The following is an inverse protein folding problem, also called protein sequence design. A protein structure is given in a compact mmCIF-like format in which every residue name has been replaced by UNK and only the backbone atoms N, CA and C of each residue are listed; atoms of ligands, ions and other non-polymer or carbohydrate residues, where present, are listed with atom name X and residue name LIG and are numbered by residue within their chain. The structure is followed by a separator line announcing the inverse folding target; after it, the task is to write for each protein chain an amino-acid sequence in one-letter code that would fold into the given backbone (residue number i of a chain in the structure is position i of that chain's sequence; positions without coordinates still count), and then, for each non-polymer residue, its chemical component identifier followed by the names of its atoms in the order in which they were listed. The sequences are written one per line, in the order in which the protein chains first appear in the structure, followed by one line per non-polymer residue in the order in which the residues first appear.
data_IF_545294382571
#
_entry.id   IF_545294382571
#
_cell.length_a   1.000
_cell.length_b   1.000
_cell.length_c   1.000
_cell.angle_alpha   90.00
_cell.angle_beta   90.00
_cell.angle_gamma   90.00
#
_symmetry.space_group_name_H-M   'P 1'
#
loop_
_entity.id
_entity.type
_entity.pdbx_description
1 polymer ?
#
# COMPACT_ATOMS: atom_id res chain seq x y z
N UNK A 1 -13.84 -2.51 18.63
CA UNK A 1 -13.88 -2.96 17.63
C UNK A 1 -15.67 -3.88 17.81
N UNK A 2 -16.33 -3.82 16.76
CA UNK A 2 -17.31 -5.16 16.84
C UNK A 2 -16.47 -6.36 16.66
N UNK A 3 -17.56 -7.16 16.95
CA UNK A 3 -16.80 -8.71 16.72
C UNK A 3 -16.43 -9.06 15.72
N UNK A 4 -17.61 -8.75 14.58
CA UNK A 4 -16.88 -9.11 13.32
C UNK A 4 -16.17 -8.37 12.74
N UNK A 5 -15.40 -7.04 13.14
CA UNK A 5 -14.29 -6.02 12.91
C UNK A 5 -12.98 -7.13 13.16
N UNK A 6 -13.40 -7.42 15.07
CA UNK A 6 -12.09 -8.07 15.01
C UNK A 6 -11.82 -9.65 14.75
N UNK A 7 -12.60 -10.53 14.23
CA UNK A 7 -12.86 -11.82 13.74
C UNK A 7 -12.38 -11.14 12.11
N UNK A 8 -12.36 -10.53 11.68
CA UNK A 8 -12.11 -9.76 10.06
C UNK A 8 -10.04 -9.71 10.37
N UNK A 9 -9.90 -8.68 11.29
CA UNK A 9 -8.94 -8.13 11.69
C UNK A 9 -7.77 -9.58 11.89
N UNK A 10 -8.25 -10.37 12.83
CA UNK A 10 -7.55 -11.21 13.49
C UNK A 10 -7.29 -12.68 12.09
N UNK A 11 -8.21 -12.73 11.57
CA UNK A 11 -8.23 -13.53 10.29
C UNK A 11 -7.04 -12.89 9.19
N UNK A 12 -7.39 -11.62 8.66
CA UNK A 12 -5.98 -10.82 7.76
C UNK A 12 -4.71 -11.31 8.67
N UNK A 13 -4.50 -10.88 9.96
CA UNK A 13 -3.30 -11.24 10.52
C UNK A 13 -2.72 -12.43 10.57
N UNK A 14 -3.58 -13.61 10.65
CA UNK A 14 -3.62 -14.77 10.69
C UNK A 14 -2.96 -15.42 8.90
N UNK A 15 -3.69 -14.56 7.98
CA UNK A 15 -2.95 -15.27 7.01
C UNK A 15 -1.91 -14.84 6.76
N UNK A 16 -1.13 -13.31 7.31
CA UNK A 16 -0.12 -12.65 6.50
C UNK A 16 1.10 -13.08 7.97
N UNK A 17 0.65 -14.08 8.97
CA UNK A 17 1.61 -14.51 10.04
C UNK A 17 2.04 -13.93 10.91
N UNK A 18 1.03 -12.38 11.24
CA UNK A 18 1.61 -11.73 12.30
C UNK A 18 0.85 -11.84 13.45
N UNK A 19 1.09 -11.33 14.38
CA UNK A 19 0.40 -10.86 15.76
C UNK A 19 -0.69 -9.86 15.54
N UNK A 20 -1.85 -10.15 15.79
CA UNK A 20 -2.71 -9.06 15.64
C UNK A 20 -3.09 -7.74 16.16
N UNK A 21 -2.55 -7.87 17.48
CA UNK A 21 -2.26 -6.63 18.46
C UNK A 21 -1.15 -5.91 18.11
N UNK A 22 0.39 -6.39 17.83
CA UNK A 22 1.39 -5.64 17.28
C UNK A 22 1.02 -5.09 16.06
N UNK A 23 0.11 -5.97 15.00
CA UNK A 23 -0.02 -5.16 13.97
C UNK A 23 -1.24 -3.94 14.06
N UNK A 24 -2.09 -4.38 14.63
CA UNK A 24 -2.56 -2.96 15.06
C UNK A 24 -2.63 -1.84 15.40
N UNK A 25 -1.64 -1.96 16.80
CA UNK A 25 -0.46 -0.83 17.06
C UNK A 25 0.43 -0.47 16.08
N UNK A 26 1.18 -1.33 14.72
CA UNK A 26 1.61 -0.65 13.70
C UNK A 26 0.43 0.35 12.60
N UNK A 27 -0.34 -0.32 12.97
CA UNK A 27 -1.48 0.52 11.70
C UNK A 27 -1.39 1.53 13.10
N UNK A 28 -2.05 1.63 14.27
CA UNK A 28 -2.29 2.73 14.49
C UNK A 28 -0.96 4.00 14.72
N UNK A 29 0.15 3.43 15.01
CA UNK A 29 1.30 4.35 14.60
C UNK A 29 1.81 4.97 13.35
N UNK A 30 1.24 5.04 12.37
CA UNK A 30 0.86 5.11 10.88
C UNK A 30 0.43 5.76 10.84
N UNK A 31 -0.99 5.71 10.83
CA UNK A 31 -2.25 6.99 11.31
C UNK A 31 -2.43 7.90 11.80
N UNK A 32 -1.34 8.09 13.22
CA UNK A 32 -0.89 8.82 13.94
C UNK A 32 -0.30 9.43 13.70
N UNK A 33 1.09 9.65 12.82
CA UNK A 33 2.58 9.93 12.23
C UNK A 33 1.88 10.98 11.40
N UNK A 34 2.25 12.13 11.94
CA UNK A 34 1.81 13.35 11.05
C UNK A 34 3.04 13.65 10.13
N UNK A 35 3.95 12.92 10.07
CA UNK A 35 5.18 12.38 8.82
C UNK A 35 4.18 11.88 7.55
N UNK A 36 3.15 10.92 7.65
CA UNK A 36 2.92 10.10 6.83
C UNK A 36 1.84 11.08 6.30
N UNK A 37 2.02 10.84 4.68
CA UNK A 37 0.92 11.69 3.73
C UNK A 37 -0.37 11.31 3.10
N UNK A 38 -1.56 12.07 3.14
CA UNK A 38 -2.46 11.79 2.94
C UNK A 38 -2.82 10.97 1.08
N UNK A 39 -3.40 9.91 0.95
CA UNK A 39 -3.33 9.66 -0.30
C UNK A 39 -5.24 9.23 -0.39
N UNK A 40 -5.12 9.07 -1.38
CA UNK A 40 -6.68 7.76 -1.96
C UNK A 40 -5.98 7.02 -3.05
N UNK A 41 -7.39 5.72 -2.28
CA UNK A 41 -6.42 4.70 -2.93
C UNK A 41 -7.44 4.32 -4.10
N UNK A 42 -7.10 3.71 -5.69
CA UNK A 42 -7.86 3.10 -6.58
C UNK A 42 -7.64 2.16 -7.29
N UNK A 43 -8.57 1.28 -7.83
CA UNK A 43 -8.67 0.03 -8.15
C UNK A 43 -9.25 -0.36 -9.18
N UNK A 44 -8.04 -0.97 -10.09
CA UNK A 44 -8.68 -1.33 -11.57
C UNK A 44 -9.90 -1.88 -11.74
N UNK A 45 -11.26 -1.77 -12.92
CA UNK A 45 -12.41 -2.67 -12.54
C UNK A 45 -11.96 -3.09 -14.33
N UNK A 46 -10.83 -4.35 -13.89
CA UNK A 46 -10.86 -5.18 -15.44
C UNK A 46 -12.63 -5.64 -15.81
N UNK A 47 -13.61 -5.83 -15.13
CA UNK A 47 -14.92 -5.92 -15.47
C UNK A 47 -15.80 -4.79 -16.51
N UNK A 48 -15.17 -3.37 -15.65
CA UNK A 48 -15.79 -2.17 -16.81
C UNK A 48 -15.46 -2.33 -18.04
N UNK A 49 -16.15 -2.21 -19.02
CA UNK A 49 -16.23 -1.62 -20.15
C UNK A 49 -15.08 -0.63 -20.66
N UNK A 50 -15.75 0.92 -19.50
CA UNK A 50 -14.85 2.02 -19.95
C UNK A 50 -14.02 2.09 -18.91
N UNK A 51 -13.41 0.94 -18.54
CA UNK A 51 -12.06 1.05 -17.30
C UNK A 51 -12.05 2.02 -16.31
N UNK A 52 -13.04 2.74 -15.99
CA UNK A 52 -13.31 3.43 -14.45
C UNK A 52 -12.37 2.58 -13.25
N UNK A 53 -11.40 3.51 -12.62
CA UNK A 53 -11.59 2.83 -11.30
C UNK A 53 -12.69 2.85 -10.44
N UNK A 54 -12.14 1.74 -9.44
CA UNK A 54 -13.05 1.88 -7.85
C UNK A 54 -12.39 2.50 -7.10
N UNK A 55 -13.26 4.05 -6.33
CA UNK A 55 -12.48 4.59 -5.67
C UNK A 55 -12.76 3.74 -3.82
N UNK A 56 -11.56 3.18 -3.64
CA UNK A 56 -11.21 1.95 -2.17
C UNK A 56 -11.62 3.50 -1.00
N UNK A 57 -11.31 4.59 -1.35
CA UNK A 57 -10.76 5.24 -0.19
C UNK A 57 -9.72 6.01 0.67
N UNK A 58 -9.93 6.76 1.36
CA UNK A 58 -8.36 7.28 2.32
C UNK A 58 -7.31 6.73 2.99
N UNK A 59 -6.05 6.79 2.67
CA UNK A 59 -5.58 6.21 3.59
C UNK A 59 -4.35 7.07 3.60
N UNK A 60 -3.07 6.39 4.81
CA UNK A 60 -2.54 7.24 4.93
C UNK A 60 -1.02 6.34 4.39
N UNK A 61 -0.03 7.39 4.09
CA UNK A 61 1.45 6.61 3.60
C UNK A 61 2.55 7.08 4.46
N UNK A 62 3.19 6.39 4.81
CA UNK A 62 4.58 6.43 5.62
C UNK A 62 5.84 6.36 4.37
N UNK A 63 6.45 7.07 3.77
CA UNK A 63 7.83 6.91 3.17
C UNK A 63 8.54 6.00 3.63
N UNK A 64 9.58 5.02 3.41
CA UNK A 64 10.93 4.60 3.90
C UNK A 64 11.85 4.99 2.98
N UNK A 65 11.70 5.56 1.95
CA UNK A 65 12.90 5.91 0.87
C UNK A 65 12.61 5.08 -0.02
N UNK A 66 13.66 5.57 -1.11
CA UNK A 66 13.76 4.30 -2.36
C UNK A 66 13.82 3.07 -2.43
N UNK A 67 13.18 2.34 -2.78
CA UNK A 67 13.26 0.75 -2.65
C UNK A 67 15.02 0.42 -3.32
N UNK A 68 15.75 -0.89 -2.29
CA UNK A 68 16.57 -1.09 -2.38
C UNK A 68 16.42 -2.59 -2.71
N UNK A 69 16.65 -3.15 -3.76
CA UNK A 69 16.59 -4.84 -4.18
C UNK A 69 17.17 -5.52 -2.96
N UNK A 70 16.67 -6.66 -2.57
CA UNK A 70 17.45 -7.79 -1.84
C UNK A 70 19.03 -8.15 -2.33
N UNK A 71 19.97 -7.79 -1.41
CA UNK A 71 21.47 -7.99 -1.96
C UNK A 71 21.78 -9.78 -2.52
N UNK A 72 20.64 -10.55 -1.91
CA UNK A 72 20.42 -11.90 -2.45
C UNK A 72 20.02 -12.46 -3.76
N UNK A 73 19.18 -11.14 -4.15
CA UNK A 73 18.51 -11.14 -5.81
C UNK A 73 20.03 -10.88 -6.79
N UNK A 74 19.52 -12.06 -7.43
CA UNK A 74 20.25 -12.19 -8.63
C UNK A 74 20.06 -11.48 -9.77
N UNK A 75 20.93 -11.67 -11.16
CA UNK A 75 20.55 -10.44 -12.15
C UNK A 75 18.97 -10.50 -12.29
N UNK A 76 18.93 -11.97 -12.92
CA UNK A 76 17.31 -12.87 -13.15
C UNK A 76 16.05 -12.17 -12.43
N UNK A 77 16.29 -11.98 -10.97
CA UNK A 77 14.88 -11.89 -9.86
C UNK A 77 15.16 -10.02 -9.99
N UNK A 78 15.95 -9.79 -10.29
CA UNK A 78 15.91 -8.01 -10.39
C UNK A 78 15.57 -7.55 -11.68
N UNK A 79 15.76 -8.70 -12.74
CA UNK A 79 14.87 -8.18 -14.02
C UNK A 79 14.12 -8.46 -14.13
N UNK A 80 13.47 -9.50 -13.51
CA UNK A 80 11.96 -9.58 -13.83
C UNK A 80 10.92 -9.09 -12.40
N UNK A 81 11.87 -8.18 -11.60
CA UNK A 81 11.21 -7.54 -10.74
C UNK A 81 10.93 -5.90 -11.10
N UNK A 82 12.02 -5.23 -11.43
CA UNK A 82 11.97 -3.77 -12.05
C UNK A 82 11.56 -4.21 -13.74
N UNK A 83 11.57 -5.08 -14.64
CA UNK A 83 10.83 -5.51 -15.84
C UNK A 83 11.89 -4.36 -16.58
N UNK A 84 10.73 -3.52 -17.41
CA UNK A 84 11.76 -2.30 -17.98
C UNK A 84 11.33 -0.88 -17.23
N UNK A 85 10.88 -0.88 -16.37
CA UNK A 85 10.80 0.15 -15.51
C UNK A 85 12.21 0.63 -14.40
N UNK A 86 12.50 2.19 -14.50
CA UNK A 86 13.65 2.64 -13.81
C UNK A 86 13.57 2.20 -12.45
N UNK A 87 14.57 1.78 -11.93
CA UNK A 87 14.67 1.36 -10.49
C UNK A 87 14.64 2.60 -9.71
N UNK A 88 14.66 3.78 -10.12
CA UNK A 88 14.89 5.07 -9.30
C UNK A 88 13.28 5.42 -9.20
N UNK A 89 12.51 4.67 -9.50
CA UNK A 89 10.57 5.13 -9.68
C UNK A 89 10.55 4.23 -8.55
N UNK A 90 11.29 3.54 -7.69
CA UNK A 90 10.66 2.80 -6.95
C UNK A 90 10.61 2.96 -5.80
N UNK A 91 9.69 2.91 -4.70
CA UNK A 91 9.68 3.16 -3.14
C UNK A 91 9.00 2.71 -2.50
N UNK A 92 10.01 2.26 -1.15
CA UNK A 92 10.00 1.53 -0.11
C UNK A 92 8.58 2.37 0.76
N UNK A 93 7.15 1.98 1.45
CA UNK A 93 6.63 3.13 1.90
C UNK A 93 5.70 1.77 3.06
N UNK A 94 4.88 2.61 3.84
CA UNK A 94 3.91 1.71 4.35
C UNK A 94 2.46 2.14 4.18
N UNK A 95 1.55 1.54 3.79
CA UNK A 95 0.30 2.29 3.35
C UNK A 95 -0.86 1.30 5.22
N UNK A 96 -1.48 2.42 5.06
CA UNK A 96 -3.03 2.38 6.31
C UNK A 96 -3.92 2.67 5.66
N UNK A 97 -5.07 1.80 5.40
CA UNK A 97 -6.66 2.47 5.21
C UNK A 97 -6.59 3.13 6.11
N UNK A 98 -7.47 4.44 6.33
CA UNK A 98 -7.96 5.46 7.19
C UNK A 98 -9.84 4.24 8.23
N UNK A 99 -9.99 3.99 7.22
CA UNK A 99 -11.34 2.98 7.84
C UNK A 99 -11.27 2.50 8.71
N UNK A 100 -11.98 1.88 9.28
CA UNK A 100 -11.44 0.99 10.59
C UNK A 100 -11.95 -0.37 10.50
N UNK A 101 -11.56 -1.67 10.64
CA UNK A 101 -11.57 -3.31 9.94
C UNK A 101 -12.87 -3.43 10.56
N UNK A 102 -13.48 -4.50 9.37
CA UNK A 102 -14.67 -4.46 9.19
C UNK A 102 -16.23 -3.36 9.03
N UNK A 103 -15.73 -2.33 8.66
CA UNK A 103 -16.57 -1.07 8.29
C UNK A 103 -16.71 -1.22 6.52
N UNK A 104 -17.50 -0.80 5.71
CA UNK A 104 -17.88 -1.03 4.37
C UNK A 104 -16.70 -0.15 3.87
N UNK A 105 -15.61 0.75 3.88
CA UNK A 105 -15.12 1.45 3.74
C UNK A 105 -13.62 0.77 3.93
N UNK A 106 -13.63 0.39 4.81
CA UNK A 106 -12.29 -0.76 5.26
C UNK A 106 -11.51 -1.61 3.72
N UNK A 107 -10.47 -1.42 3.66
CA UNK A 107 -9.79 -2.20 2.39
C UNK A 107 -8.16 -2.44 2.73
N UNK A 108 -7.78 -3.70 2.42
CA UNK A 108 -6.23 -3.86 2.01
C UNK A 108 -5.59 -3.27 0.62
N UNK A 109 -4.77 -2.91 0.63
CA UNK A 109 -4.20 -2.55 -0.53
C UNK A 109 -3.76 -3.77 -1.45
N UNK A 110 -3.91 -3.87 -2.77
CA UNK A 110 -3.86 -5.15 -3.62
C UNK A 110 -2.74 -4.37 -4.66
N UNK A 111 -1.78 -5.41 -4.92
CA UNK A 111 -0.77 -5.38 -6.53
C UNK A 111 -1.69 -4.47 -7.28
N UNK A 112 -1.76 -3.56 -8.33
CA UNK A 112 -2.46 -2.91 -9.38
C UNK A 112 -3.34 -1.68 -8.86
N UNK A 113 -3.73 -1.80 -7.70
CA UNK A 113 -3.78 -0.10 -6.93
C UNK A 113 -3.04 0.54 -7.16
N UNK A 114 -3.99 1.69 -7.67
CA UNK A 114 -3.25 3.12 -7.68
C UNK A 114 -3.45 3.87 -6.37
N UNK A 115 -2.49 5.29 -6.21
CA UNK A 115 -2.32 6.23 -5.37
C UNK A 115 -2.14 7.23 -5.37
N UNK A 116 -3.23 7.95 -5.60
CA UNK A 116 -2.48 9.89 -5.07
C UNK A 116 -2.30 10.19 -4.25
N UNK A 117 -1.37 10.18 -3.93
CA UNK A 117 -0.55 11.43 -2.57
C UNK A 117 -0.63 12.50 -3.02
N UNK A 118 -0.98 12.48 -1.70
CA UNK A 118 -0.92 14.44 -1.62
C UNK A 118 0.16 14.58 -0.81
N UNK A 119 1.37 15.26 -1.57
CA UNK A 119 2.62 15.76 -1.08
C UNK A 119 3.13 17.25 -1.54
N UNK A 120 3.21 18.38 -0.35
CA UNK A 120 3.21 19.39 -0.23
C UNK A 120 2.32 20.07 -1.22
N UNK A 121 1.02 20.13 -1.57
CA UNK A 121 -0.44 20.39 -2.04
C UNK A 121 -0.28 20.41 -3.95
N UNK A 122 0.45 19.08 -4.16
CA UNK A 122 0.29 18.46 -5.08
C UNK A 122 0.16 16.85 -5.08
N UNK A 123 -0.57 16.23 -5.91
CA UNK A 123 -0.48 14.59 -6.17
C UNK A 123 0.20 14.41 -7.20
N UNK A 124 0.82 13.60 -6.38
CA UNK A 124 1.42 12.74 -7.50
C UNK A 124 0.90 11.41 -7.00
N UNK A 125 1.01 10.86 -8.69
CA UNK A 125 0.32 9.59 -8.55
C UNK A 125 1.76 8.15 -8.56
N UNK A 126 1.15 7.30 -7.86
CA UNK A 126 1.88 5.70 -7.86
C UNK A 126 0.92 4.70 -8.37
N UNK A 127 1.82 3.69 -8.54
CA UNK A 127 1.36 2.15 -8.54
C UNK A 127 1.57 1.44 -7.30
N UNK A 128 0.99 0.20 -6.88
CA UNK A 128 1.63 -0.69 -5.95
C UNK A 128 1.68 -1.90 -6.87
N UNK A 129 3.29 -2.24 -7.03
CA UNK A 129 3.83 -3.24 -7.49
C UNK A 129 3.91 -4.36 -6.91
N UNK A 130 4.17 -4.35 -5.26
CA UNK A 130 4.20 -5.55 -4.35
C UNK A 130 4.31 -4.91 -2.68
N UNK A 131 4.24 -5.73 -2.72
CA UNK A 131 3.42 -5.72 -0.74
C UNK A 131 3.85 -6.75 0.21
N UNK A 132 4.45 -6.70 0.93
CA UNK A 132 4.43 -7.98 2.51
C UNK A 132 4.51 -7.18 3.79
N UNK A 133 3.04 -7.73 4.52
CA UNK A 133 2.98 -7.92 5.57
C UNK A 133 4.06 -8.23 6.39
N UNK A 134 4.58 -7.23 7.53
CA UNK A 134 5.88 -8.10 8.44
C UNK A 134 4.79 -7.40 10.02
N UNK A 135 6.14 -7.32 10.69
CA UNK A 135 6.14 -7.09 12.58
C UNK A 135 6.17 -5.39 12.57
N UNK A 136 6.17 -4.23 11.68
CA UNK A 136 6.10 -3.02 11.11
C UNK A 136 5.13 -2.67 10.58
N UNK A 137 4.13 -3.35 10.15
CA UNK A 137 3.21 -3.29 9.02
C UNK A 137 3.14 -3.81 7.80
N UNK A 138 2.24 -3.04 7.10
CA UNK A 138 2.16 -3.48 5.24
C UNK A 138 2.94 -2.79 4.66
N UNK A 139 4.66 -3.36 4.58
CA UNK A 139 5.36 -2.80 3.85
C UNK A 139 4.95 -3.13 2.16
N UNK A 140 4.85 -1.85 1.66
CA UNK A 140 4.46 -1.86 0.16
C UNK A 140 5.68 -1.34 -0.59
N UNK A 141 6.04 -1.96 -1.90
CA UNK A 141 6.29 -1.66 -2.95
C UNK A 141 5.71 -0.08 -3.97
N UNK A 142 5.86 1.20 -4.54
CA UNK A 142 5.19 2.03 -5.30
C UNK A 142 6.21 2.14 -6.05
N UNK A 143 5.93 2.12 -7.38
CA UNK A 143 6.33 2.81 -8.81
C UNK A 143 5.49 4.42 -9.15
N UNK A 144 6.74 5.04 -9.13
CA UNK A 144 5.70 6.87 -9.09
C UNK A 144 5.40 6.75 -10.82
N UNK A 145 4.30 7.04 -11.14
CA UNK A 145 3.71 7.33 -12.28
C UNK A 145 4.37 8.41 -12.70
N UNK A 146 5.26 8.33 -13.75
CA UNK A 146 6.31 10.00 -14.23
C UNK A 146 5.27 10.20 -15.33
N UNK A 147 4.33 10.01 -15.33
CA UNK A 147 3.61 10.42 -16.87
C UNK A 147 3.41 12.22 -16.69
N UNK A 148 4.31 12.64 -17.20
CA UNK A 148 4.32 13.97 -17.67
C UNK A 148 2.84 14.20 -17.97
N UNK A 149 2.35 14.63 -17.83
CA UNK A 149 0.88 15.51 -18.02
C UNK A 149 1.66 16.79 -18.74
#
# INVERSE_FOLDING_TARGET
MSTQAETLWNQLCADAGVDPQQRMAARQAILADSRALDATVYRPDDNDPDAEELDMGDAKVQFLGPFEAPVEWDAAEREDFFDDADPALFFSVRIECEAQPGTSGFFVPEVGDYLAVMDAGKIQMYFLHDWREDEDGCTCVLIRDDIQL
#
